data_IF_307322974233
#
_entry.id   IF_307322974233
#
_cell.length_a   1.000
_cell.length_b   1.000
_cell.length_c   1.000
_cell.angle_alpha   90.00
_cell.angle_beta   90.00
_cell.angle_gamma   90.00
#
_symmetry.space_group_name_H-M   'P 1'
#
loop_
_entity.id
_entity.type
_entity.pdbx_description
1 polymer ?
#
# COMPACT_ATOMS: atom_id res chain seq x y z
N UNK A 1 24.56 -17.86 27.32
CA UNK A 1 24.13 -16.94 26.36
C UNK A 1 24.59 -16.90 25.00
N UNK A 2 23.68 -17.71 24.72
CA UNK A 2 24.20 -18.49 23.15
C UNK A 2 22.94 -17.19 22.48
N UNK A 3 24.08 -15.93 21.68
CA UNK A 3 23.31 -15.01 21.00
C UNK A 3 22.40 -16.02 19.73
N UNK A 4 21.52 -16.26 19.65
CA UNK A 4 20.77 -17.31 18.45
C UNK A 4 21.09 -16.34 17.07
N UNK A 5 21.84 -16.69 16.13
CA UNK A 5 21.75 -16.39 14.72
C UNK A 5 20.65 -16.22 14.04
N UNK A 6 20.49 -14.89 13.87
CA UNK A 6 19.13 -14.22 13.15
C UNK A 6 19.03 -14.83 11.73
N UNK A 7 18.79 -16.28 11.54
CA UNK A 7 18.33 -17.06 10.23
C UNK A 7 16.99 -16.96 9.98
N UNK A 8 17.10 -16.70 8.76
CA UNK A 8 15.43 -16.73 7.66
C UNK A 8 14.79 -18.19 8.14
N UNK A 9 14.04 -18.42 8.99
CA UNK A 9 13.81 -19.75 8.41
C UNK A 9 12.61 -20.31 7.41
N UNK A 10 13.03 -21.18 6.56
CA UNK A 10 12.60 -21.24 5.52
C UNK A 10 10.99 -21.73 5.10
N UNK A 11 10.16 -21.63 4.32
CA UNK A 11 8.94 -22.11 3.91
C UNK A 11 8.87 -23.33 3.17
N UNK A 12 9.11 -24.40 3.47
CA UNK A 12 9.23 -25.72 2.10
C UNK A 12 7.61 -25.00 1.00
N UNK A 13 7.77 -25.35 -0.50
CA UNK A 13 6.47 -25.46 -1.26
C UNK A 13 5.60 -26.60 -0.68
N UNK A 14 6.08 -27.81 -0.52
CA UNK A 14 5.11 -28.73 -0.32
C UNK A 14 4.49 -28.29 0.75
N UNK A 15 4.90 -27.36 1.99
CA UNK A 15 4.06 -27.19 2.99
C UNK A 15 2.97 -26.26 2.62
N UNK A 16 3.08 -25.69 1.29
CA UNK A 16 1.78 -24.77 0.94
C UNK A 16 0.97 -25.90 -0.01
N UNK A 17 0.90 -26.83 -0.41
CA UNK A 17 0.22 -28.07 -1.48
C UNK A 17 -0.89 -28.19 -0.44
N UNK A 18 -1.54 -27.84 0.35
CA UNK A 18 -2.59 -28.23 1.15
C UNK A 18 -3.74 -26.62 0.78
N UNK A 19 -2.43 -25.63 1.82
CA UNK A 19 -3.45 -24.58 1.68
C UNK A 19 -3.36 -23.76 0.02
N UNK A 20 -2.71 -23.86 -1.12
CA UNK A 20 -3.06 -23.89 -2.64
C UNK A 20 -4.33 -24.76 -2.72
N UNK A 21 -4.55 -26.06 -2.14
CA UNK A 21 -5.70 -26.31 -2.72
C UNK A 21 -7.23 -25.77 -2.06
N UNK A 22 -7.47 -25.14 -1.17
CA UNK A 22 -8.27 -24.38 0.03
C UNK A 22 -7.74 -22.92 -0.72
N UNK A 23 -6.92 -22.33 -1.41
CA UNK A 23 -7.25 -21.13 -1.95
C UNK A 23 -7.99 -21.51 -3.08
N UNK A 24 -7.39 -21.75 -3.68
CA UNK A 24 -8.47 -22.41 -5.22
C UNK A 24 -9.64 -22.52 -4.80
N UNK A 25 -10.11 -23.39 -3.80
CA UNK A 25 -11.67 -23.25 -3.54
C UNK A 25 -12.61 -21.56 -3.70
N UNK A 26 -11.47 -20.84 -2.36
CA UNK A 26 -11.94 -19.91 -2.65
C UNK A 26 -12.28 -18.70 -3.14
N UNK A 27 -11.08 -19.09 -4.63
CA UNK A 27 -11.23 -18.27 -5.58
C UNK A 27 -12.30 -18.25 -6.82
N UNK A 28 -12.55 -19.83 -6.91
CA UNK A 28 -14.17 -20.06 -7.46
C UNK A 28 -15.37 -19.55 -6.42
N UNK A 29 -15.11 -19.61 -4.87
CA UNK A 29 -16.49 -18.97 -4.51
C UNK A 29 -15.95 -18.39 -2.87
N UNK A 30 -16.65 -16.74 -2.89
CA UNK A 30 -15.96 -16.20 -1.81
C UNK A 30 -17.58 -15.85 -1.54
N UNK A 31 -17.88 -15.81 -0.05
CA UNK A 31 -19.08 -14.91 0.29
C UNK A 31 -19.35 -14.48 1.53
N UNK A 32 -19.65 -13.37 1.34
CA UNK A 32 -19.52 -12.20 2.49
C UNK A 32 -21.02 -11.52 2.67
N UNK A 33 -20.92 -10.78 3.93
CA UNK A 33 -22.43 -10.03 4.05
C UNK A 33 -21.68 -8.52 4.18
N UNK A 34 -21.94 -7.48 2.96
CA UNK A 34 -21.43 -6.26 3.34
C UNK A 34 -22.36 -5.57 4.23
N UNK A 35 -21.59 -4.47 4.60
CA UNK A 35 -22.66 -3.70 5.19
C UNK A 35 -23.05 -2.39 4.47
N UNK A 36 -22.37 -2.55 2.75
CA UNK A 36 -23.23 -1.28 2.29
C UNK A 36 -23.37 -2.04 1.01
N UNK A 37 -24.31 -1.76 0.23
CA UNK A 37 -25.23 -2.42 -0.94
C UNK A 37 -24.33 -2.47 -2.25
N UNK A 38 -24.46 -3.16 -2.63
CA UNK A 38 -23.34 -3.30 -3.66
C UNK A 38 -24.35 -2.84 -4.81
N UNK A 39 -25.54 -1.82 -5.34
CA UNK A 39 -26.02 -1.21 -6.13
C UNK A 39 -25.50 0.11 -6.40
N UNK A 40 -24.76 0.34 -5.02
CA UNK A 40 -24.57 1.82 -4.72
C UNK A 40 -22.99 2.01 -4.96
N UNK A 41 -22.02 1.12 -5.05
CA UNK A 41 -20.56 0.89 -5.55
C UNK A 41 -20.47 0.54 -6.28
N UNK A 42 -21.08 0.64 -7.90
CA UNK A 42 -21.44 0.96 -8.99
C UNK A 42 -21.17 2.43 -9.60
N UNK A 43 -22.00 2.99 -9.44
CA UNK A 43 -21.66 4.32 -9.26
C UNK A 43 -20.83 5.24 -8.33
N UNK A 44 -20.02 5.88 -9.21
CA UNK A 44 -18.98 6.73 -8.61
C UNK A 44 -19.19 7.17 -7.37
N UNK A 45 -18.94 7.18 -6.38
CA UNK A 45 -19.34 7.64 -4.92
C UNK A 45 -18.15 7.80 -4.27
N UNK A 46 -18.22 9.61 -4.24
CA UNK A 46 -17.46 10.15 -3.55
C UNK A 46 -17.11 9.27 -1.63
N UNK A 47 -15.88 9.03 -1.28
CA UNK A 47 -15.63 9.29 0.08
C UNK A 47 -16.79 9.29 1.61
N UNK A 48 -17.89 10.83 0.86
CA UNK A 48 -18.45 11.02 2.26
C UNK A 48 -20.04 9.98 1.67
N UNK A 49 -20.47 9.81 0.63
CA UNK A 49 -21.73 8.83 0.47
C UNK A 49 -21.79 7.52 0.94
N UNK A 50 -20.47 6.85 0.77
CA UNK A 50 -19.93 5.40 1.25
C UNK A 50 -20.58 5.18 3.02
N UNK A 51 -19.59 6.38 3.60
CA UNK A 51 -20.15 6.35 4.75
C UNK A 51 -21.37 6.56 5.46
N UNK A 52 -22.07 7.39 4.68
CA UNK A 52 -23.70 7.90 4.75
C UNK A 52 -24.47 6.27 4.75
N UNK A 53 -24.21 5.40 4.31
CA UNK A 53 -25.14 4.54 3.48
C UNK A 53 -25.06 3.13 4.38
N UNK A 54 -23.73 2.99 5.30
CA UNK A 54 -24.17 1.98 6.40
C UNK A 54 -24.96 1.72 7.17
N UNK A 55 -26.05 0.72 6.99
CA UNK A 55 -27.28 0.10 7.45
C UNK A 55 -26.89 -1.18 7.76
N UNK A 56 -27.47 -1.63 9.00
CA UNK A 56 -27.74 -2.91 9.40
C UNK A 56 -28.38 -3.70 8.75
N UNK A 57 -27.33 -4.81 8.28
CA UNK A 57 -27.88 -5.92 7.14
C UNK A 57 -27.81 -6.15 6.04
N UNK A 58 -26.82 -6.70 5.52
CA UNK A 58 -27.17 -7.18 3.64
C UNK A 58 -27.35 -8.51 3.80
N UNK A 59 -27.85 -9.22 3.00
CA UNK A 59 -27.80 -10.78 2.48
C UNK A 59 -26.55 -11.17 2.19
N UNK A 60 -26.19 -12.41 2.30
CA UNK A 60 -25.23 -13.25 1.99
C UNK A 60 -25.12 -12.80 0.95
N UNK A 61 -24.10 -12.23 0.32
CA UNK A 61 -23.50 -12.61 -1.12
C UNK A 61 -22.59 -13.25 -1.69
N UNK A 62 -22.45 -13.57 -2.97
CA UNK A 62 -21.14 -14.44 -3.14
C UNK A 62 -20.73 -13.80 -4.74
N UNK A 63 -19.46 -13.93 -4.99
CA UNK A 63 -18.38 -13.11 -6.10
C UNK A 63 -17.36 -14.53 -6.46
N UNK A 64 -17.59 -14.77 -7.71
CA UNK A 64 -16.71 -15.95 -8.52
C UNK A 64 -15.45 -15.00 -9.26
N UNK A 65 -14.59 -15.04 -8.29
CA UNK A 65 -13.42 -14.29 -9.34
C UNK A 65 -12.92 -15.01 -10.52
N UNK A 66 -13.02 -16.77 -10.32
CA UNK A 66 -12.23 -17.14 -11.75
C UNK A 66 -13.36 -17.15 -12.58
N UNK A 67 -14.61 -16.70 -12.73
CA UNK A 67 -15.31 -16.63 -13.69
C UNK A 67 -15.32 -15.39 -14.27
N UNK A 68 -14.77 -14.14 -13.57
CA UNK A 68 -14.66 -12.99 -14.18
C UNK A 68 -13.37 -13.10 -15.32
N UNK A 69 -12.35 -13.83 -14.60
CA UNK A 69 -10.91 -14.61 -15.32
C UNK A 69 -11.55 -15.16 -16.48
N UNK A 70 -12.40 -16.46 -16.46
CA UNK A 70 -12.63 -16.74 -17.79
C UNK A 70 -12.99 -15.92 -18.54
N UNK A 71 -13.48 -14.76 -18.40
CA UNK A 71 -14.56 -14.04 -19.78
C UNK A 71 -13.45 -13.05 -20.08
N UNK A 72 -12.49 -12.79 -19.23
CA UNK A 72 -11.18 -12.12 -20.08
C UNK A 72 -10.07 -12.56 -21.15
N UNK A 73 -10.85 -13.86 -21.13
CA UNK A 73 -9.79 -14.88 -22.36
C UNK A 73 -10.63 -15.08 -23.49
N UNK A 74 -9.84 -14.03 -24.58
CA UNK A 74 -10.30 -13.74 -26.07
C UNK A 74 -9.64 -14.90 -26.75
N UNK A 75 -9.22 -16.35 -26.59
CA UNK A 75 -9.10 -17.42 -26.99
C UNK A 75 -9.61 -18.73 -26.55
N UNK A 76 -10.48 -19.61 -27.48
CA UNK A 76 -10.75 -20.80 -27.20
C UNK A 76 -10.72 -21.76 -26.71
N UNK A 77 -8.87 -21.51 -27.23
CA UNK A 77 -8.20 -23.07 -26.54
C UNK A 77 -7.34 -22.46 -24.90
N UNK A 78 -7.86 -21.38 -24.54
CA UNK A 78 -6.59 -20.94 -23.32
C UNK A 78 -8.42 -20.54 -22.12
N UNK A 79 -7.88 -21.21 -21.33
CA UNK A 79 -9.37 -21.11 -20.10
C UNK A 79 -9.19 -19.88 -19.34
N UNK A 80 -8.24 -19.01 -19.63
CA UNK A 80 -7.12 -17.83 -19.01
C UNK A 80 -6.54 -17.36 -19.95
N UNK A 81 -6.54 -15.51 -20.05
CA UNK A 81 -5.37 -14.82 -20.91
C UNK A 81 -3.94 -15.04 -20.40
N UNK A 82 -2.64 -15.30 -20.55
CA UNK A 82 -1.96 -15.13 -19.79
C UNK A 82 -1.32 -14.48 -18.96
N UNK A 83 -1.50 -13.24 -18.83
CA UNK A 83 -1.95 -11.98 -17.87
C UNK A 83 -2.40 -12.30 -16.78
N UNK A 84 -3.65 -12.67 -16.76
CA UNK A 84 -5.16 -13.20 -16.14
C UNK A 84 -4.75 -14.39 -15.04
N UNK A 85 -3.74 -15.29 -16.00
CA UNK A 85 -3.49 -16.51 -15.38
C UNK A 85 -2.06 -16.64 -14.45
N UNK A 86 -1.42 -15.83 -14.74
CA UNK A 86 -0.03 -15.03 -13.66
C UNK A 86 -0.74 -14.55 -12.63
N UNK A 87 -1.77 -13.59 -12.73
CA UNK A 87 -2.16 -12.34 -11.62
C UNK A 87 -3.31 -13.78 -10.95
N UNK A 88 -4.01 -14.59 -11.03
CA UNK A 88 -5.01 -15.93 -10.18
C UNK A 88 -3.48 -16.39 -9.72
N UNK A 89 -2.71 -16.93 -10.58
CA UNK A 89 -1.55 -17.80 -9.60
C UNK A 89 -0.51 -16.91 -8.60
N UNK A 90 -0.60 -15.90 -8.60
CA UNK A 90 -0.02 -15.05 -7.66
C UNK A 90 -0.94 -14.82 -6.34
N UNK A 91 -2.55 -14.62 -6.90
CA UNK A 91 -3.32 -14.62 -6.17
C UNK A 91 -3.35 -15.89 -4.94
N UNK A 92 -3.49 -17.14 -5.77
CA UNK A 92 -3.58 -18.18 -5.14
C UNK A 92 -2.34 -18.79 -4.19
N UNK A 93 -1.50 -18.14 -4.73
CA UNK A 93 -0.30 -18.02 -3.95
C UNK A 93 -0.12 -17.44 -2.79
N UNK A 94 -0.59 -16.35 -2.75
CA UNK A 94 -0.61 -15.65 -1.94
C UNK A 94 -1.29 -15.45 -0.17
N UNK A 95 -2.85 -16.03 -1.04
CA UNK A 95 -4.05 -16.84 0.23
C UNK A 95 -3.24 -17.76 0.77
N UNK A 96 -2.53 -19.06 0.09
CA UNK A 96 -2.04 -20.36 0.67
C UNK A 96 -0.60 -20.01 1.60
N UNK A 97 0.19 -19.07 1.35
CA UNK A 97 0.94 -18.05 2.17
C UNK A 97 0.59 -17.43 3.37
N UNK A 98 -0.57 -16.85 3.11
CA UNK A 98 -1.05 -15.89 4.17
C UNK A 98 -2.01 -17.08 5.27
N UNK A 99 -2.40 -18.16 5.02
CA UNK A 99 -3.25 -19.18 5.62
C UNK A 99 -1.63 -20.33 6.45
N UNK A 100 -0.63 -20.18 5.65
CA UNK A 100 0.35 -21.16 6.39
C UNK A 100 1.12 -19.90 7.17
N UNK A 101 1.59 -18.67 7.36
CA UNK A 101 2.00 -17.59 8.47
C UNK A 101 1.00 -17.89 9.28
N UNK A 102 -0.37 -17.54 8.83
CA UNK A 102 -1.57 -17.23 10.46
C UNK A 102 -1.41 -18.64 10.93
N UNK A 103 -1.19 -20.17 10.71
CA UNK A 103 -0.84 -21.26 11.38
C UNK A 103 0.87 -21.30 11.98
N UNK A 104 2.35 -20.96 11.15
CA UNK A 104 2.67 -20.66 11.55
C UNK A 104 2.71 -19.48 13.20
N UNK A 105 1.98 -18.19 13.31
CA UNK A 105 1.58 -17.42 14.01
C UNK A 105 0.84 -18.34 15.25
N UNK A 106 0.17 -19.40 14.67
CA UNK A 106 -1.20 -19.30 15.41
C UNK A 106 -0.36 -20.97 16.75
N UNK A 107 0.73 -21.45 16.07
CA UNK A 107 1.75 -22.12 16.61
C UNK A 107 2.53 -21.18 18.16
N UNK A 108 3.30 -20.65 16.94
CA UNK A 108 4.25 -19.48 17.94
C UNK A 108 3.54 -18.99 19.00
N UNK A 109 2.29 -18.40 18.93
CA UNK A 109 1.61 -17.87 20.27
C UNK A 109 0.91 -18.92 20.69
N UNK A 110 1.05 -20.29 21.00
CA UNK A 110 0.32 -21.45 21.45
C UNK A 110 -1.59 -20.83 21.39
N UNK A 111 -1.75 -20.58 20.58
CA UNK A 111 -3.19 -20.24 19.96
C UNK A 111 -3.62 -21.67 20.04
N UNK A 112 -2.96 -22.40 19.47
CA UNK A 112 -3.86 -23.90 19.29
C UNK A 112 -4.64 -24.10 20.38
N UNK A 113 -3.72 -24.25 21.70
CA UNK A 113 -4.27 -24.76 22.43
C UNK A 113 -5.29 -23.60 23.38
N UNK A 114 -5.41 -22.10 23.19
CA UNK A 114 -6.83 -21.46 23.34
C UNK A 114 -7.58 -21.49 22.65
N UNK A 115 -7.65 -22.51 21.51
CA UNK A 115 -8.76 -22.54 20.52
C UNK A 115 -9.31 -24.27 21.14
N UNK A 116 -8.40 -25.13 21.52
CA UNK A 116 -8.83 -26.10 22.03
C UNK A 116 -10.09 -25.68 23.31
N UNK A 117 -9.43 -24.62 24.09
CA UNK A 117 -9.93 -24.19 25.47
C UNK A 117 -11.78 -24.22 25.26
N UNK A 118 -11.58 -23.13 23.97
CA UNK A 118 -12.49 -22.19 23.45
C UNK A 118 -13.35 -23.32 22.95
N UNK A 119 -13.10 -24.58 22.52
CA UNK A 119 -14.50 -25.57 21.62
C UNK A 119 -14.55 -26.26 22.77
N UNK A 120 -13.65 -26.67 24.09
CA UNK A 120 -14.59 -27.58 25.10
C UNK A 120 -14.85 -26.69 26.16
N UNK A 121 -15.50 -25.57 26.10
CA UNK A 121 -15.87 -23.87 26.72
C UNK A 121 -15.26 -23.82 27.89
N UNK A 122 -14.32 -24.13 28.52
CA UNK A 122 -13.30 -23.95 29.44
C UNK A 122 -12.95 -22.40 29.60
N UNK A 123 -13.02 -21.34 28.63
CA UNK A 123 -12.98 -20.26 28.53
C UNK A 123 -13.89 -19.39 28.91
N UNK A 124 -15.22 -20.17 29.29
CA UNK A 124 -16.30 -19.62 29.91
C UNK A 124 -16.19 -18.80 30.92
N UNK A 125 -15.10 -19.27 32.12
CA UNK A 125 -14.93 -18.04 33.34
C UNK A 125 -14.43 -17.92 33.74
N UNK A 126 -13.01 -17.85 32.52
CA UNK A 126 -12.06 -16.82 32.64
C UNK A 126 -11.87 -15.93 31.23
N UNK A 127 -12.16 -14.52 31.98
CA UNK A 127 -12.29 -13.45 31.42
C UNK A 127 -11.42 -12.88 30.55
N UNK A 128 -9.67 -12.80 31.04
CA UNK A 128 -8.42 -12.58 30.62
C UNK A 128 -8.48 -13.28 29.41
N UNK A 129 -8.49 -14.69 29.50
CA UNK A 129 -8.35 -16.13 28.49
C UNK A 129 -8.98 -15.75 27.24
N UNK A 130 -10.47 -15.28 27.66
CA UNK A 130 -11.48 -14.65 26.32
C UNK A 130 -10.91 -13.35 25.89
N UNK A 131 -10.34 -12.59 26.24
CA UNK A 131 -10.15 -11.87 25.96
C UNK A 131 -8.83 -12.01 25.25
N UNK A 132 -7.42 -12.57 25.54
CA UNK A 132 -6.25 -13.35 24.73
C UNK A 132 -6.95 -13.89 23.60
N UNK A 133 -8.36 -14.75 23.84
CA UNK A 133 -8.27 -15.48 22.42
C UNK A 133 -8.73 -14.77 21.78
N UNK A 134 -9.48 -13.65 22.20
CA UNK A 134 -9.87 -12.42 20.94
C UNK A 134 -9.15 -11.96 19.94
N UNK A 135 -8.25 -11.24 21.10
CA UNK A 135 -7.11 -10.42 20.33
C UNK A 135 -6.27 -11.45 19.37
N UNK A 136 -5.87 -12.79 19.86
CA UNK A 136 -4.88 -13.31 19.13
C UNK A 136 -5.76 -13.87 17.62
N UNK A 137 -6.81 -14.03 17.43
CA UNK A 137 -8.05 -13.91 16.44
C UNK A 137 -7.76 -12.60 15.81
N UNK A 138 -7.67 -11.83 15.86
CA UNK A 138 -7.57 -10.63 15.62
C UNK A 138 -5.94 -10.16 14.89
N UNK A 139 -4.91 -10.64 15.53
CA UNK A 139 -3.46 -10.43 15.17
C UNK A 139 -3.87 -12.07 14.14
N UNK A 140 -4.44 -13.50 14.34
CA UNK A 140 -4.00 -13.87 13.23
C UNK A 140 -4.81 -13.90 11.87
N UNK A 141 -5.89 -12.96 11.88
CA UNK A 141 -6.36 -12.72 10.82
C UNK A 141 -5.49 -11.80 9.94
N UNK A 142 -5.06 -10.86 11.10
CA UNK A 142 -4.33 -9.65 10.16
C UNK A 142 -3.37 -10.19 9.69
N UNK A 143 -2.46 -11.08 10.62
CA UNK A 143 -1.46 -11.73 9.86
C UNK A 143 -1.57 -12.17 8.54
N UNK A 144 -2.49 -12.89 8.47
CA UNK A 144 -3.38 -13.87 7.30
C UNK A 144 -3.07 -12.78 6.15
N UNK A 145 -4.05 -11.63 6.33
CA UNK A 145 -4.09 -11.12 5.07
C UNK A 145 -3.38 -9.65 4.87
N UNK A 146 -2.45 -9.85 6.05
CA UNK A 146 -0.72 -9.35 5.80
C UNK A 146 0.00 -9.89 4.51
N UNK A 147 0.58 -10.93 4.95
CA UNK A 147 1.23 -12.30 3.82
C UNK A 147 0.15 -12.21 2.79
N UNK A 148 -0.52 -12.75 2.42
CA UNK A 148 -1.73 -12.58 1.66
C UNK A 148 -1.02 -11.15 0.44
N UNK A 149 -1.42 -10.04 0.81
CA UNK A 149 -1.50 -8.85 0.55
C UNK A 149 -0.08 -8.84 0.10
N UNK A 150 0.92 -8.59 1.15
CA UNK A 150 2.37 -8.67 0.55
C UNK A 150 3.13 -9.23 -0.52
N UNK A 151 2.67 -10.76 -0.48
CA UNK A 151 3.53 -11.60 -1.47
C UNK A 151 2.63 -11.10 -3.14
N UNK A 152 0.97 -10.70 -3.12
CA UNK A 152 0.76 -10.56 -4.08
C UNK A 152 0.90 -9.02 -4.76
N UNK A 153 1.34 -8.09 -4.10
CA UNK A 153 1.57 -6.92 -4.23
C UNK A 153 2.89 -7.21 -4.97
N UNK A 154 3.99 -8.20 -3.75
CA UNK A 154 5.28 -8.25 -4.54
C UNK A 154 5.91 -8.90 -5.88
N UNK A 155 4.67 -10.05 -5.75
CA UNK A 155 4.85 -10.31 -7.36
C UNK A 155 4.38 -9.77 -8.59
N UNK A 156 3.07 -8.93 -8.37
CA UNK A 156 2.29 -8.34 -9.22
C UNK A 156 3.49 -6.61 -9.79
N UNK A 157 4.54 -6.26 -8.75
CA UNK A 157 5.03 -5.25 -8.68
C UNK A 157 6.12 -5.11 -10.08
N UNK A 158 6.63 -6.06 -10.05
CA UNK A 158 7.63 -6.50 -11.37
C UNK A 158 7.09 -6.74 -12.61
N UNK A 159 5.62 -7.32 -12.56
CA UNK A 159 5.04 -8.27 -13.84
C UNK A 159 4.55 -7.04 -14.73
N UNK A 160 5.64 -7.01 -15.97
CA UNK A 160 5.14 -5.93 -16.77
C UNK A 160 4.75 -4.24 -16.25
N UNK A 161 5.41 -3.87 -15.53
CA UNK A 161 5.31 -2.26 -14.95
C UNK A 161 4.99 -1.43 -16.27
N UNK A 162 5.62 -1.46 -16.87
CA UNK A 162 5.51 -0.33 -17.84
C UNK A 162 4.15 -0.40 -18.65
N UNK A 163 3.77 -1.92 -18.82
CA UNK A 163 2.50 -1.91 -19.56
C UNK A 163 1.53 -1.15 -18.32
N UNK A 164 1.44 -1.56 -17.26
CA UNK A 164 0.35 -1.48 -16.09
C UNK A 164 0.98 -0.34 -15.98
N UNK A 165 1.48 0.65 -15.95
CA UNK A 165 2.04 2.21 -15.92
C UNK A 165 0.96 3.08 -16.79
N UNK A 166 0.45 2.15 -18.00
CA UNK A 166 -0.46 3.18 -18.89
C UNK A 166 -2.17 2.63 -18.32
N UNK A 167 -2.19 1.84 -17.96
CA UNK A 167 -3.55 1.34 -17.52
C UNK A 167 -4.44 2.35 -16.73
N UNK A 168 -5.31 3.17 -17.10
CA UNK A 168 -6.27 4.16 -15.86
C UNK A 168 -7.29 3.40 -15.26
N UNK A 169 -6.86 2.54 -14.56
CA UNK A 169 -7.52 2.24 -13.66
C UNK A 169 -7.55 2.19 -12.27
N UNK A 170 -8.54 3.19 -11.72
CA UNK A 170 -8.35 3.92 -10.15
C UNK A 170 -9.09 2.85 -9.51
N UNK A 171 -8.84 2.93 -8.18
CA UNK A 171 -9.18 2.19 -7.09
C UNK A 171 -10.07 3.23 -5.84
N UNK A 172 -10.92 3.10 -5.62
CA UNK A 172 -11.68 4.24 -4.85
C UNK A 172 -11.34 4.12 -3.46
N UNK A 173 -10.76 2.94 -2.60
CA UNK A 173 -10.50 2.11 -1.31
C UNK A 173 -11.52 1.28 -1.05
N UNK A 174 -10.83 0.69 -0.21
CA UNK A 174 -11.57 -0.06 0.71
C UNK A 174 -12.91 0.54 1.26
N UNK A 175 -14.23 -0.60 0.87
CA UNK A 175 -15.85 -0.09 1.30
C UNK A 175 -16.07 -0.09 2.78
N UNK A 176 -15.45 -0.57 3.71
CA UNK A 176 -15.24 -1.22 5.08
C UNK A 176 -14.39 -1.23 5.82
N UNK A 177 -14.39 -0.72 6.83
CA UNK A 177 -12.91 -1.66 7.65
C UNK A 177 -12.68 -3.17 7.54
N UNK A 178 -11.39 -3.72 7.83
CA UNK A 178 -11.03 -4.52 7.37
C UNK A 178 -11.75 -5.49 8.54
N UNK A 179 -12.43 -6.89 8.45
CA UNK A 179 -13.29 -7.80 9.38
C UNK A 179 -12.07 -8.56 9.67
N UNK A 180 -11.34 -8.24 11.23
CA UNK A 180 -10.59 -9.26 12.01
C UNK A 180 -10.63 -10.43 12.20
N UNK A 181 -12.08 -10.37 13.13
CA UNK A 181 -12.30 -11.10 14.18
C UNK A 181 -12.41 -12.51 13.95
N UNK A 182 -12.42 -13.23 12.89
CA UNK A 182 -12.18 -14.26 12.53
C UNK A 182 -11.44 -14.53 11.09
N UNK A 183 -10.11 -15.73 10.93
CA UNK A 183 -9.88 -15.55 9.54
C UNK A 183 -10.23 -16.18 8.74
N UNK A 184 -10.98 -16.97 8.66
CA UNK A 184 -12.01 -17.54 7.59
C UNK A 184 -13.15 -16.11 7.19
N UNK A 185 -13.17 -15.40 8.29
CA UNK A 185 -14.35 -14.23 7.40
C UNK A 185 -13.56 -13.17 6.99
N UNK A 186 -12.40 -13.29 7.55
CA UNK A 186 -11.37 -11.90 6.75
C UNK A 186 -11.01 -12.53 5.44
N UNK A 187 -10.44 -13.29 5.19
CA UNK A 187 -10.40 -13.85 3.79
C UNK A 187 -11.72 -14.00 3.02
N UNK A 188 -12.97 -14.30 3.39
CA UNK A 188 -14.04 -13.89 3.00
C UNK A 188 -14.57 -12.86 1.84
N UNK A 189 -14.06 -11.61 3.35
CA UNK A 189 -13.90 -10.21 3.45
C UNK A 189 -13.53 -10.05 2.58
N UNK A 190 -12.18 -9.86 2.36
CA UNK A 190 -11.01 -10.19 1.47
C UNK A 190 -11.06 -10.03 -0.05
N UNK A 191 -11.52 -11.45 -0.17
CA UNK A 191 -12.07 -12.07 -1.64
C UNK A 191 -12.87 -11.59 -2.04
N UNK A 192 -14.33 -11.39 -1.44
CA UNK A 192 -15.42 -10.72 -1.91
C UNK A 192 -15.19 -9.77 -2.41
N UNK A 193 -14.72 -8.61 -1.57
CA UNK A 193 -14.51 -7.34 -2.43
C UNK A 193 -13.43 -7.05 -3.14
N UNK A 194 -12.79 -7.86 -3.25
CA UNK A 194 -11.65 -8.15 -4.51
C UNK A 194 -12.50 -8.36 -5.85
N UNK A 195 -13.13 -9.78 -5.97
CA UNK A 195 -14.12 -10.23 -6.98
C UNK A 195 -15.77 -9.21 -7.11
N UNK A 196 -15.59 -8.30 -6.21
CA UNK A 196 -16.68 -7.28 -6.17
C UNK A 196 -16.16 -6.18 -7.21
N UNK A 197 -15.19 -5.83 -7.02
CA UNK A 197 -14.43 -4.91 -7.90
C UNK A 197 -13.94 -5.30 -9.49
N UNK A 198 -13.71 -6.42 -9.51
CA UNK A 198 -13.06 -7.02 -10.56
C UNK A 198 -14.15 -7.36 -11.08
N UNK A 199 -15.52 -7.37 -10.88
CA UNK A 199 -17.01 -7.43 -11.72
C UNK A 199 -17.60 -6.02 -12.22
N UNK A 200 -16.71 -5.11 -12.00
CA UNK A 200 -17.09 -3.91 -12.59
C UNK A 200 -16.88 -3.78 -14.36
N UNK A 201 -17.75 -2.93 -14.36
CA UNK A 201 -17.67 -2.74 -15.93
C UNK A 201 -16.43 -1.93 -16.45
N UNK A 202 -15.65 -1.30 -15.72
CA UNK A 202 -14.83 -0.43 -16.44
C UNK A 202 -13.47 -1.62 -16.47
N UNK A 203 -13.78 -2.85 -15.89
CA UNK A 203 -12.46 -4.07 -15.85
C UNK A 203 -12.79 -5.12 -17.44
N UNK A 204 -12.17 -4.54 -18.40
CA UNK A 204 -12.60 -4.93 -19.62
C UNK A 204 -11.48 -5.89 -20.56
N UNK A 205 -9.78 -5.61 -20.00
CA UNK A 205 -8.49 -5.93 -20.63
C UNK A 205 -7.94 -6.98 -19.19
N UNK A 206 -7.44 -7.82 -19.97
CA UNK A 206 -6.30 -8.48 -18.63
C UNK A 206 -5.55 -7.52 -17.99
N UNK A 207 -5.07 -6.72 -18.52
CA UNK A 207 -4.09 -5.44 -17.63
C UNK A 207 -5.11 -5.03 -17.40
N UNK A 208 -6.30 -4.69 -17.00
CA UNK A 208 -7.28 -3.64 -15.99
C UNK A 208 -7.12 -5.12 -14.60
N UNK A 209 -7.83 -5.95 -15.64
CA UNK A 209 -7.57 -7.03 -14.30
C UNK A 209 -6.17 -7.07 -13.27
N UNK A 210 -5.06 -7.01 -13.74
CA UNK A 210 -3.68 -7.26 -12.75
C UNK A 210 -3.93 -5.72 -12.44
N UNK A 211 -3.50 -4.71 -13.08
CA UNK A 211 -4.10 -3.64 -12.23
C UNK A 211 -5.01 -2.91 -10.94
N UNK A 212 -5.97 -3.56 -11.22
CA UNK A 212 -7.27 -3.50 -10.24
C UNK A 212 -6.36 -4.30 -8.94
N UNK A 213 -6.14 -5.45 -9.25
CA UNK A 213 -5.66 -6.61 -8.31
C UNK A 213 -4.67 -5.57 -7.28
N UNK A 214 -3.53 -5.51 -8.03
CA UNK A 214 -2.41 -4.71 -7.32
C UNK A 214 -2.78 -3.39 -6.52
N UNK A 215 -3.78 -2.43 -7.07
CA UNK A 215 -4.11 -1.17 -6.15
C UNK A 215 -5.23 -1.59 -4.82
N UNK A 216 -6.14 -2.93 -5.21
CA UNK A 216 -6.52 -3.50 -3.86
C UNK A 216 -6.14 -3.79 -2.87
N UNK A 217 -4.44 -5.15 -3.49
CA UNK A 217 -4.50 -5.34 -2.34
C UNK A 217 -3.21 -4.55 -1.66
N UNK A 218 -2.09 -3.67 -2.34
CA UNK A 218 -1.71 -2.16 -1.88
C UNK A 218 -2.70 -1.55 -0.99
N UNK A 219 -4.05 -1.23 -0.95
CA UNK A 219 -4.94 -0.72 -0.25
C UNK A 219 -4.98 -1.64 1.16
N UNK A 220 -5.40 -3.26 0.96
CA UNK A 220 -5.21 -3.82 2.40
C UNK A 220 -3.99 -3.63 2.72
N UNK A 221 -2.72 -3.58 2.62
CA UNK A 221 -1.34 -3.37 3.13
C UNK A 221 -1.45 -1.67 3.92
N UNK A 222 -1.85 -1.36 2.92
CA UNK A 222 -1.87 0.36 3.88
C UNK A 222 -2.95 0.31 4.99
N UNK A 223 -4.29 -0.13 4.73
CA UNK A 223 -5.17 -0.70 6.13
C UNK A 223 -4.13 -1.14 7.01
N UNK A 224 -3.85 -2.52 7.13
CA UNK A 224 -3.20 -3.21 8.04
C UNK A 224 -2.17 -2.59 8.83
N UNK A 225 -0.98 -1.68 8.02
CA UNK A 225 -0.47 -0.79 8.48
C UNK A 225 -0.93 0.54 9.54
N UNK A 226 -2.33 0.25 8.99
CA UNK A 226 -2.82 1.65 9.71
C UNK A 226 -3.49 1.30 11.17
N UNK A 227 -3.87 0.23 11.28
CA UNK A 227 -4.20 -0.65 12.47
C UNK A 227 -2.72 -1.38 13.16
N UNK A 228 -1.68 -1.40 12.85
CA UNK A 228 -0.87 -2.58 13.20
C UNK A 228 -0.28 -2.45 14.73
N UNK A 229 -0.48 -0.60 15.39
CA UNK A 229 0.02 -0.34 16.37
C UNK A 229 -0.93 -0.77 17.60
N UNK A 230 -2.51 -1.27 16.86
CA UNK A 230 -3.77 -1.64 17.93
C UNK A 230 -3.45 -2.98 17.88
N UNK A 231 -2.70 -3.75 16.83
CA UNK A 231 -2.77 -5.52 17.31
C UNK A 231 -1.73 -5.59 18.39
N UNK A 232 -2.50 -6.91 19.13
CA UNK A 232 -1.79 -7.44 20.56
C UNK A 232 -1.06 -8.86 20.13
N UNK A 233 -0.41 -8.62 21.13
CA UNK A 233 0.61 -10.34 20.75
C UNK A 233 1.50 -10.79 19.13
N UNK A 234 1.35 -9.41 18.99
CA UNK A 234 2.23 -9.60 17.56
C UNK A 234 3.42 -10.02 17.58
N UNK A 235 4.68 -10.01 18.73
CA UNK A 235 5.71 -10.53 19.07
C UNK A 235 5.56 -11.96 18.59
N UNK A 236 5.11 -12.94 18.55
CA UNK A 236 5.08 -14.11 17.73
C UNK A 236 5.35 -14.09 15.97
N UNK A 237 4.89 -13.17 15.35
CA UNK A 237 5.44 -12.65 14.01
C UNK A 237 6.13 -11.92 13.86
N UNK A 238 6.33 -10.55 14.46
CA UNK A 238 7.16 -9.71 14.60
C UNK A 238 8.69 -10.26 14.51
N UNK A 239 9.16 -11.02 15.99
CA UNK A 239 10.21 -11.44 16.43
C UNK A 239 10.83 -12.74 15.47
N UNK A 240 10.37 -13.06 14.28
CA UNK A 240 10.59 -14.30 12.91
C UNK A 240 10.12 -13.41 11.46
N UNK A 241 11.57 -13.99 10.87
CA UNK A 241 11.71 -13.79 9.78
C UNK A 241 12.11 -15.51 8.88
N UNK A 242 11.20 -15.53 8.12
CA UNK A 242 10.90 -16.49 7.28
C UNK A 242 10.89 -16.11 5.36
N UNK A 243 11.27 -17.14 5.02
CA UNK A 243 12.00 -16.79 3.45
C UNK A 243 11.27 -18.15 2.56
N UNK A 244 10.96 -17.84 1.55
CA UNK A 244 10.05 -18.35 0.96
C UNK A 244 10.83 -19.36 -0.24
N UNK A 245 11.03 -21.21 -0.29
CA UNK A 245 11.62 -21.84 -0.71
C UNK A 245 11.28 -21.24 -2.53
N UNK A 246 12.56 -21.47 -2.86
CA UNK A 246 12.50 -21.03 -5.15
C UNK A 246 12.62 -19.60 -5.10
N UNK A 247 11.84 -18.70 -3.90
CA UNK A 247 11.86 -17.03 -4.54
C UNK A 247 12.33 -16.19 -4.00
N UNK A 248 12.69 -15.45 -4.23
CA UNK A 248 13.37 -14.08 -3.44
C UNK A 248 12.58 -13.27 -2.95
N UNK A 249 11.40 -14.11 -1.62
CA UNK A 249 10.64 -13.00 -0.82
C UNK A 249 10.60 -13.96 0.66
N UNK A 250 10.70 -12.58 1.00
CA UNK A 250 11.01 -13.11 2.91
C UNK A 250 9.83 -12.13 3.23
N UNK A 251 9.11 -12.33 4.59
CA UNK A 251 8.52 -12.34 5.42
C UNK A 251 9.24 -11.82 6.90
N UNK A 252 8.96 -10.53 7.05
CA UNK A 252 9.86 -9.79 8.63
C UNK A 252 8.62 -9.51 9.24
N UNK A 253 7.87 -9.85 9.90
CA UNK A 253 6.91 -9.27 10.76
C UNK A 253 5.54 -8.57 9.56
N UNK A 254 5.11 -7.59 10.20
CA UNK A 254 4.29 -6.55 9.58
C UNK A 254 5.10 -5.37 8.44
N UNK A 255 6.69 -6.02 8.22
CA UNK A 255 7.05 -4.63 7.04
C UNK A 255 6.78 -5.10 5.56
N UNK A 256 5.98 -4.39 5.15
CA UNK A 256 5.98 -4.90 3.71
C UNK A 256 6.93 -4.52 3.47
N UNK A 257 8.08 -5.56 2.43
CA UNK A 257 9.09 -4.79 1.86
C UNK A 257 8.52 -3.78 0.28
N UNK A 258 8.79 -3.23 0.42
CA UNK A 258 8.44 -2.52 -0.82
C UNK A 258 9.89 -2.71 -1.75
N UNK A 259 9.17 -3.53 -2.74
CA UNK A 259 9.90 -3.98 -3.87
C UNK A 259 9.90 -2.12 -4.15
N UNK A 260 10.90 -1.87 -4.07
CA UNK A 260 10.79 -0.34 -4.50
C UNK A 260 10.30 -0.22 -5.87
N UNK A 261 8.91 0.50 -5.81
CA UNK A 261 8.35 0.67 -7.31
C UNK A 261 9.09 1.74 -7.74
N UNK A 262 10.28 1.10 -8.55
CA UNK A 262 11.10 1.88 -9.18
C UNK A 262 10.07 2.73 -10.42
N UNK A 263 9.34 3.11 -10.11
CA UNK A 263 8.07 4.17 -11.04
C UNK A 263 8.23 5.06 -9.52
N UNK A 264 8.98 6.09 -10.57
CA UNK A 264 8.40 7.71 -10.59
C UNK A 264 7.25 7.92 -10.05
N UNK A 265 7.18 8.33 -8.30
CA UNK A 265 5.34 8.48 -8.24
C UNK A 265 5.60 9.41 -9.38
N UNK A 266 4.34 9.04 -10.30
CA UNK A 266 3.69 9.95 -11.55
C UNK A 266 3.46 11.25 -11.09
N UNK A 267 4.73 12.43 -11.42
CA UNK A 267 3.96 13.57 -11.25
C UNK A 267 3.17 14.11 -12.89
N UNK A 268 2.39 15.01 -12.57
CA UNK A 268 1.77 15.55 -14.11
C UNK A 268 3.49 16.10 -15.08
N UNK A 269 3.83 15.21 -16.07
CA UNK A 269 4.92 15.79 -16.98
C UNK A 269 4.31 17.18 -17.32
N UNK A 270 4.99 17.92 -16.92
CA UNK A 270 5.02 19.80 -17.82
C UNK A 270 6.23 20.43 -18.38
N UNK A 271 6.51 21.08 -19.38
CA UNK A 271 7.25 21.64 -20.60
C UNK A 271 7.11 22.87 -19.55
N UNK A 272 8.34 23.23 -19.82
CA UNK A 272 8.64 24.90 -19.44
C UNK A 272 7.60 26.00 -19.97
N UNK A 273 7.91 25.74 -21.89
CA UNK A 273 6.75 26.17 -22.75
C UNK A 273 5.12 26.24 -22.39
N UNK A 274 4.64 24.89 -21.81
CA UNK A 274 3.34 25.53 -21.56
C UNK A 274 2.75 26.69 -20.01
N UNK A 275 4.35 26.50 -19.26
CA UNK A 275 3.65 27.58 -18.28
C UNK A 275 4.16 29.20 -18.90
N UNK A 276 2.66 29.57 -19.36
CA UNK A 276 3.02 30.98 -19.79
C UNK A 276 3.27 32.27 -18.59
N UNK A 277 4.38 32.99 -18.28
CA UNK A 277 4.84 34.13 -17.90
C UNK A 277 5.49 33.61 -16.45
N UNK A 278 5.38 34.23 -15.19
CA UNK A 278 6.37 34.08 -13.96
C UNK A 278 8.00 34.13 -14.26
N UNK A 279 8.65 34.68 -15.09
CA UNK A 279 9.89 34.75 -15.40
C UNK A 279 10.96 34.47 -14.15
N UNK A 280 10.25 34.87 -13.10
CA UNK A 280 11.64 34.76 -12.31
C UNK A 280 11.40 33.34 -11.58
N UNK A 281 10.36 32.55 -11.27
CA UNK A 281 9.85 31.73 -10.73
C UNK A 281 10.88 30.71 -11.73
N UNK A 282 10.55 30.55 -13.22
CA UNK A 282 11.29 30.18 -13.92
C UNK A 282 12.86 30.20 -13.68
N UNK A 283 13.54 31.26 -13.57
CA UNK A 283 14.67 31.40 -13.50
C UNK A 283 15.51 30.90 -12.23
N UNK A 284 14.91 30.73 -10.99
CA UNK A 284 14.53 30.48 -9.52
C UNK A 284 14.91 29.26 -9.77
N UNK A 285 13.77 27.98 -10.12
CA UNK A 285 13.69 26.72 -10.63
C UNK A 285 15.01 26.26 -11.47
N UNK A 286 15.07 26.78 -12.69
CA UNK A 286 16.67 26.54 -13.42
C UNK A 286 17.66 26.64 -13.06
N UNK A 287 18.30 27.43 -11.75
CA UNK A 287 18.84 27.61 -10.78
C UNK A 287 19.12 26.65 -9.78
N UNK A 288 18.29 25.99 -9.35
CA UNK A 288 17.75 24.89 -8.36
C UNK A 288 17.85 23.56 -9.13
N UNK A 289 17.55 23.72 -10.13
CA UNK A 289 17.61 22.20 -10.67
C UNK A 289 19.67 22.67 -11.14
N UNK A 290 20.39 23.36 -11.49
CA UNK A 290 21.43 23.59 -12.27
C UNK A 290 22.31 22.92 -10.50
N UNK A 291 21.69 23.33 -9.85
CA UNK A 291 22.39 23.12 -8.24
C UNK A 291 22.39 21.79 -8.26
N UNK A 292 21.00 20.68 -8.09
CA UNK A 292 20.96 19.65 -7.86
C UNK A 292 21.19 18.38 -8.80
N UNK A 293 21.61 18.87 -10.04
CA UNK A 293 22.53 18.17 -10.85
C UNK A 293 24.01 18.39 -10.52
N UNK A 294 24.92 19.48 -9.34
CA UNK A 294 25.85 19.25 -9.66
C UNK A 294 26.44 18.37 -8.62
N UNK A 295 25.52 17.43 -7.95
CA UNK A 295 25.23 16.13 -7.31
C UNK A 295 26.36 14.85 -7.93
N UNK A 296 27.48 14.91 -6.85
CA UNK A 296 28.70 13.86 -7.48
C UNK A 296 28.05 12.78 -6.45
N UNK A 297 27.49 11.53 -7.19
CA UNK A 297 27.22 10.17 -6.61
C UNK A 297 28.56 9.29 -6.10
N UNK A 298 29.74 9.59 -7.14
CA UNK A 298 30.27 8.65 -6.17
C UNK A 298 31.24 9.29 -4.82
N UNK A 299 31.14 10.67 -4.86
CA UNK A 299 31.40 11.09 -3.40
C UNK A 299 30.48 11.82 -2.89
N UNK A 300 28.89 11.32 -2.84
CA UNK A 300 27.84 11.50 -2.36
C UNK A 300 28.11 13.01 -1.44
N UNK A 301 28.55 14.00 -2.13
CA UNK A 301 28.47 15.10 -1.92
C UNK A 301 28.46 16.08 -2.97
N UNK A 302 27.26 17.45 -2.90
CA UNK A 302 27.32 18.45 -3.62
C UNK A 302 28.37 19.61 -3.60
N UNK A 303 29.12 19.88 -4.19
CA UNK A 303 30.33 20.77 -4.35
C UNK A 303 29.58 22.40 -4.06
N UNK A 304 28.50 22.67 -4.35
CA UNK A 304 27.65 23.73 -4.30
C UNK A 304 27.50 24.28 -2.13
N UNK A 305 27.76 23.09 -2.09
CA UNK A 305 27.43 23.01 -0.45
C UNK A 305 28.61 23.53 0.26
N UNK A 306 30.03 22.94 -0.15
CA UNK A 306 31.25 23.08 0.04
C UNK A 306 31.20 25.02 0.22
N UNK A 307 30.92 25.56 -0.92
CA UNK A 307 30.85 27.04 -1.63
C UNK A 307 30.16 28.05 -0.86
N UNK A 308 29.29 26.98 0.10
CA UNK A 308 28.41 27.77 1.06
C UNK A 308 27.02 28.54 -0.21
N UNK A 309 26.70 27.82 -1.33
CA UNK A 309 26.22 28.04 -2.61
C UNK A 309 24.50 27.67 -2.44
N UNK A 310 24.25 27.01 -1.62
CA UNK A 310 23.32 25.67 -2.19
C UNK A 310 22.33 26.70 -0.43
N UNK A 311 20.85 26.76 -1.17
CA UNK A 311 19.76 27.13 0.10
C UNK A 311 19.53 25.72 -0.16
N UNK A 312 19.06 25.34 1.55
CA UNK A 312 19.10 24.11 1.68
C UNK A 312 17.27 24.12 1.99
N UNK A 313 16.10 25.09 2.20
CA UNK A 313 15.30 25.60 1.64
C UNK A 313 15.10 27.08 0.98
N UNK A 314 14.02 26.83 -0.29
CA UNK A 314 13.62 27.91 -0.90
C UNK A 314 12.48 27.76 -0.70
N UNK A 315 11.79 29.40 -0.32
CA UNK A 315 10.29 29.56 -0.23
C UNK A 315 10.40 30.72 -1.35
N UNK A 316 8.98 30.26 -2.15
CA UNK A 316 8.47 31.15 -3.21
C UNK A 316 7.27 31.47 -2.94
N UNK A 317 6.98 32.87 -2.60
CA UNK A 317 5.73 33.59 -2.26
C UNK A 317 5.19 34.18 -3.15
N UNK A 318 3.95 33.78 -3.75
CA UNK A 318 3.64 34.57 -4.80
C UNK A 318 1.69 35.15 -4.46
N UNK A 319 1.12 35.53 -5.64
CA UNK A 319 -0.58 35.81 -5.24
C UNK A 319 -0.91 34.51 -5.95
N UNK A 320 -2.61 33.70 -5.16
CA UNK A 320 -2.88 32.47 -5.44
C UNK A 320 -3.23 32.86 -7.28
N UNK A 321 -2.99 31.77 -7.88
CA UNK A 321 -3.27 31.55 -9.51
C UNK A 321 -2.06 31.95 -10.35
N UNK A 322 -0.79 32.09 -9.74
CA UNK A 322 0.65 32.70 -10.47
C UNK A 322 1.38 31.43 -11.16
N UNK A 323 0.82 30.06 -11.28
CA UNK A 323 1.67 29.14 -11.50
C UNK A 323 2.63 28.20 -10.79
N UNK A 324 2.33 28.60 -9.43
CA UNK A 324 3.64 27.70 -8.57
C UNK A 324 3.58 26.52 -8.43
N UNK A 325 2.05 25.87 -8.45
CA UNK A 325 1.93 24.54 -8.74
C UNK A 325 2.46 23.92 -9.79
N UNK A 326 2.05 24.32 -11.52
CA UNK A 326 2.62 24.21 -12.46
C UNK A 326 4.16 24.03 -12.33
N UNK A 327 4.82 25.38 -11.87
CA UNK A 327 6.26 25.55 -11.78
C UNK A 327 6.92 24.19 -10.97
N UNK A 328 6.05 23.82 -10.15
CA UNK A 328 6.65 22.19 -9.44
C UNK A 328 6.66 21.48 -10.32
N UNK A 329 5.90 20.94 -10.87
CA UNK A 329 5.38 19.73 -11.75
C UNK A 329 6.87 20.40 -13.13
N UNK A 330 6.60 20.91 -13.47
CA UNK A 330 8.08 21.14 -14.51
C UNK A 330 9.33 21.30 -14.22
N UNK A 331 9.69 21.39 -12.74
CA UNK A 331 11.21 21.10 -12.28
C UNK A 331 11.03 19.92 -12.06
N UNK A 332 9.93 19.15 -11.51
CA UNK A 332 10.22 17.70 -11.44
C UNK A 332 10.05 16.77 -12.41
N UNK A 333 9.70 17.83 -13.88
CA UNK A 333 10.05 17.09 -14.84
C UNK A 333 11.82 17.32 -15.38
N UNK A 334 12.09 18.59 -15.98
CA UNK A 334 13.14 18.26 -16.09
C UNK A 334 14.39 18.00 -15.30
N UNK A 335 13.70 17.87 -14.08
CA UNK A 335 15.05 16.98 -13.39
C UNK A 335 15.38 15.28 -13.42
N UNK A 336 13.80 14.87 -13.61
CA UNK A 336 13.15 13.45 -14.21
C UNK A 336 14.02 13.15 -15.29
N UNK A 337 13.92 14.05 -16.21
CA UNK A 337 14.96 14.11 -17.76
C UNK A 337 15.91 14.16 -17.32
N UNK A 338 16.27 14.91 -16.83
CA UNK A 338 18.59 15.03 -16.41
C UNK A 338 18.84 14.04 -15.91
N UNK A 339 18.24 13.16 -14.72
CA UNK A 339 18.70 12.04 -14.00
C UNK A 339 18.47 11.09 -14.99
N UNK A 340 17.34 10.81 -15.59
CA UNK A 340 17.53 9.74 -16.71
C UNK A 340 18.83 9.92 -17.48
N UNK A 341 18.95 10.94 -18.50
CA UNK A 341 20.17 10.73 -19.31
C UNK A 341 21.31 10.92 -18.73
N UNK A 342 21.62 10.92 -17.32
CA UNK A 342 22.86 10.86 -16.29
C UNK A 342 23.07 9.31 -15.89
N UNK A 343 22.13 8.51 -15.68
CA UNK A 343 21.70 7.60 -15.29
C UNK A 343 21.85 7.92 -13.32
N UNK A 344 20.82 8.63 -13.43
CA UNK A 344 21.36 8.94 -11.66
C UNK A 344 19.85 8.73 -11.16
N UNK A 345 19.97 8.14 -10.08
CA UNK A 345 18.37 7.65 -9.49
C UNK A 345 18.01 9.27 -9.32
N UNK A 346 16.70 9.27 -9.50
CA UNK A 346 15.65 10.10 -8.90
C UNK A 346 14.48 10.31 -8.38
N UNK A 347 14.11 10.95 -7.07
CA UNK A 347 12.97 10.27 -6.19
C UNK A 347 12.31 12.28 -6.10
N UNK A 348 10.75 11.67 -6.67
CA UNK A 348 9.83 13.18 -6.62
C UNK A 348 8.47 12.76 -5.30
N UNK A 349 9.27 13.77 -4.40
CA UNK A 349 8.83 13.04 -3.10
C UNK A 349 7.95 14.27 -2.66
N UNK A 350 6.53 15.06 -2.78
CA UNK A 350 6.03 15.86 -2.31
C UNK A 350 5.19 15.64 -0.83
N UNK A 351 5.12 16.51 -0.05
CA UNK A 351 4.52 16.62 1.34
C UNK A 351 3.07 16.32 1.16
N UNK A 352 2.23 15.21 1.58
CA UNK A 352 0.92 14.86 0.97
C UNK A 352 0.29 15.78 2.45
N UNK A 353 -0.87 15.95 1.68
CA UNK A 353 -1.86 16.94 2.72
C UNK A 353 -2.09 16.14 3.90
N UNK A 354 -2.08 14.93 3.94
CA UNK A 354 -2.54 13.57 5.13
C UNK A 354 -1.27 13.67 6.19
N UNK A 355 -0.52 14.66 6.14
CA UNK A 355 0.71 15.31 7.43
C UNK A 355 0.11 16.15 8.20
N UNK A 356 -1.15 16.38 7.53
CA UNK A 356 -1.70 17.33 8.76
C UNK A 356 -2.85 16.36 9.51
N UNK A 357 -2.40 16.10 11.30
CA UNK A 357 -3.07 15.40 11.84
C UNK A 357 -4.15 16.03 12.57
N UNK A 358 -5.49 15.74 12.75
CA UNK A 358 -6.32 16.18 13.85
C UNK A 358 -5.99 15.81 15.35
N UNK A 359 -4.85 14.48 15.22
CA UNK A 359 -4.43 13.92 16.75
C UNK A 359 -3.12 14.50 16.97
N UNK A 360 -3.60 15.02 18.80
CA UNK A 360 -1.96 15.27 19.37
C UNK A 360 -0.65 14.57 19.05
N UNK A 361 0.61 14.89 18.08
CA UNK A 361 1.56 13.97 17.65
C UNK A 361 1.27 13.16 16.34
N UNK A 362 0.55 12.85 16.10
CA UNK A 362 -0.01 12.15 14.82
C UNK A 362 0.50 13.03 14.09
N UNK A 363 0.70 14.55 13.52
CA UNK A 363 1.70 15.44 12.01
C UNK A 363 3.05 15.05 12.41
N UNK A 364 3.58 14.77 13.89
CA UNK A 364 4.99 14.74 14.09
C UNK A 364 5.66 13.37 12.89
N UNK A 365 4.68 12.60 13.75
CA UNK A 365 5.00 10.98 12.76
C UNK A 365 4.94 10.82 11.96
N UNK A 366 3.98 11.38 11.40
CA UNK A 366 3.77 11.18 9.94
C UNK A 366 4.45 12.48 9.34
N UNK A 367 5.02 13.41 9.17
CA UNK A 367 6.28 13.82 8.99
C UNK A 367 7.17 13.23 9.06
N UNK A 368 8.24 12.81 10.12
CA UNK A 368 9.28 11.69 10.50
C UNK A 368 8.76 10.83 9.18
N UNK A 369 8.02 9.92 9.04
CA UNK A 369 7.94 9.25 7.87
C UNK A 369 7.86 9.61 6.45
N UNK A 370 7.25 10.54 6.82
CA UNK A 370 8.02 11.32 5.40
C UNK A 370 9.37 11.87 4.95
N UNK A 371 10.29 12.10 6.07
CA UNK A 371 11.18 12.63 5.77
C UNK A 371 12.35 11.17 6.06
N UNK A 372 12.15 10.10 6.06
CA UNK A 372 12.93 8.67 6.27
C UNK A 372 13.34 8.71 4.56
N UNK A 373 12.85 9.02 3.48
CA UNK A 373 13.61 8.63 2.03
C UNK A 373 14.24 9.50 1.66
N UNK A 374 14.08 11.09 2.08
CA UNK A 374 15.05 12.41 1.84
C UNK A 374 16.33 12.06 2.58
N UNK A 375 16.72 11.57 3.13
CA UNK A 375 18.18 10.86 4.05
C UNK A 375 18.78 10.56 3.24
N UNK A 376 18.58 9.71 1.99
CA UNK A 376 19.11 8.62 1.07
C UNK A 376 20.45 9.35 0.25
N UNK A 377 21.19 9.13 0.45
CA UNK A 377 22.63 9.68 -0.39
C UNK A 377 23.06 8.96 -2.04
N UNK A 378 21.88 8.60 -2.12
CA UNK A 378 22.14 7.50 -3.11
C UNK A 378 21.20 8.14 -4.24
N UNK A 379 21.17 9.66 -4.22
CA UNK A 379 19.40 9.90 -5.16
C UNK A 379 19.43 11.50 -5.09
N UNK A 380 19.16 11.78 -5.88
CA UNK A 380 18.63 13.29 -5.97
C UNK A 380 17.51 13.53 -5.81
N UNK A 381 16.85 14.00 -4.73
CA UNK A 381 15.51 14.07 -4.33
C UNK A 381 14.79 15.21 -4.80
N UNK A 382 13.57 15.24 -5.14
CA UNK A 382 12.86 17.41 -4.81
C UNK A 382 11.80 17.16 -4.47
N UNK A 383 11.76 17.26 -2.86
CA UNK A 383 10.40 17.26 -2.15
C UNK A 383 9.62 18.40 -1.71
N UNK A 384 8.56 18.66 -3.05
CA UNK A 384 8.10 19.88 -2.95
C UNK A 384 7.11 20.51 -1.84
N UNK A 385 6.75 21.69 -1.19
CA UNK A 385 6.03 21.76 -0.39
C UNK A 385 4.73 22.50 -0.99
N UNK A 386 3.98 22.18 -1.95
CA UNK A 386 3.11 23.02 -2.21
C UNK A 386 2.08 23.04 -1.12
N UNK A 387 1.32 24.31 -1.13
CA UNK A 387 0.43 24.96 -0.23
C UNK A 387 0.96 24.92 1.04
N UNK A 388 1.99 25.61 1.64
CA UNK A 388 2.71 25.64 2.55
C UNK A 388 1.50 25.95 3.45
N UNK A 389 0.65 27.03 3.67
CA UNK A 389 0.23 27.91 4.79
C UNK A 389 -0.69 26.95 5.35
N UNK A 390 -1.45 26.23 4.15
CA UNK A 390 -2.32 25.16 4.80
C UNK A 390 -1.51 23.88 5.81
N UNK A 391 -0.17 23.60 5.31
CA UNK A 391 0.46 23.07 6.55
C UNK A 391 1.73 23.65 7.61
N UNK A 392 1.65 24.91 6.93
CA UNK A 392 2.82 25.24 8.48
C UNK A 392 2.02 26.76 8.80
N UNK A 393 0.87 26.45 9.70
CA UNK A 393 0.67 27.07 10.69
C UNK A 393 1.45 27.85 11.49
N UNK A 394 1.18 29.39 12.14
CA UNK A 394 1.94 29.83 12.90
C UNK A 394 1.36 29.36 14.25
N UNK A 395 2.34 29.38 15.18
CA UNK A 395 2.18 28.44 16.81
C UNK A 395 1.39 29.69 17.61
N UNK A 396 1.39 30.99 17.07
CA UNK A 396 1.05 31.86 18.02
C UNK A 396 -0.66 32.83 17.74
N UNK A 397 -1.09 32.22 16.71
CA UNK A 397 -2.14 32.97 16.41
C UNK A 397 -3.93 32.35 16.79
N UNK A 398 -4.23 33.03 17.97
CA UNK A 398 -5.45 32.49 18.99
C UNK A 398 -6.59 33.16 17.78
N UNK A 399 -7.26 32.45 16.96
CA UNK A 399 -8.75 33.11 16.48
C UNK A 399 -9.98 33.69 17.72
N UNK A 400 -10.16 34.67 17.46
CA UNK A 400 -11.16 34.81 18.32
C UNK A 400 -12.53 33.85 18.04
N UNK A 401 -13.06 33.38 19.10
CA UNK A 401 -14.21 32.36 18.82
C UNK A 401 -15.47 33.70 18.04
N UNK A 402 -16.15 32.38 17.13
CA UNK A 402 -17.03 33.17 16.77
C UNK A 402 -18.09 33.58 17.60
N UNK A 403 -18.97 34.51 18.24
CA UNK A 403 -19.95 34.90 18.87
C UNK A 403 -21.49 35.03 17.91
#
# INVERSE_FOLDING_TARGET
>A
MDSDNGGLLPIKQAELEEQITKATAFLRRASWHPRVKKERLKDSANAHEIIRSITNASSQETVCIADKAKKLSNDSLLIYHPDVAFCMNAVRKGIALGMHAANLYSKASNFYTLKEQQASGALKNNPEAQTEFRQKNITTSAVLMFVTANYIVSSLSSYKSQALDSVQVSFPGLPEELHLANYIHALNYMLYYHGFFLAADNIKSPLDFVKLTQLYYQEVLNEIEFIRDSLKYTEAFENKGYKLEGEDFVIEGFTAHMVQVSGSMNFNRLEWGEIVGNTMYKHSSKRTIQFLMCYDVERKKNPINELGGFPAVTMEYGPAGTGKSMGISATATELDDRCKDLGIKFLYHPVPQSVVSTYQGGSSENMEKWFRPTTSPDMIIYAPVDDGDGKLRDRGAREPLPG
#
